data_IF_579619067781
#
_entry.id   IF_579619067781
#
_cell.length_a   1.000
_cell.length_b   1.000
_cell.length_c   1.000
_cell.angle_alpha   90.00
_cell.angle_beta   90.00
_cell.angle_gamma   90.00
#
_symmetry.space_group_name_H-M   'P 1'
#
loop_
_entity.id
_entity.type
_entity.pdbx_description
1 polymer ?
#
# COMPACT_ATOMS: atom_id res chain seq x y z
N UNK A 1 18.78 -7.73 5.28
CA UNK A 1 18.96 -6.76 4.28
C UNK A 1 17.49 -6.78 3.58
N UNK A 2 16.45 -6.17 4.04
CA UNK A 2 14.90 -6.40 2.98
C UNK A 2 15.57 -5.67 1.79
N UNK A 3 15.69 -5.82 0.22
CA UNK A 3 15.58 -5.64 -0.99
C UNK A 3 14.16 -4.78 -1.03
N UNK A 4 14.49 -2.98 -0.89
CA UNK A 4 13.82 -2.28 -1.12
C UNK A 4 13.59 -2.10 -2.59
N UNK A 5 12.39 -3.45 -3.09
CA UNK A 5 12.16 -3.06 -4.61
C UNK A 5 11.29 -1.92 -4.96
N UNK A 6 12.19 -1.29 -5.68
CA UNK A 6 11.37 0.32 -6.14
C UNK A 6 10.08 -0.03 -7.29
N UNK A 7 9.48 1.03 -6.88
CA UNK A 7 8.31 1.27 -8.05
C UNK A 7 8.70 1.68 -9.16
N UNK A 8 8.29 0.98 -10.54
CA UNK A 8 8.53 1.58 -11.45
C UNK A 8 7.87 2.93 -11.94
N UNK A 9 9.53 3.86 -12.87
CA UNK A 9 8.83 4.87 -12.98
C UNK A 9 7.12 5.21 -13.48
N UNK A 10 7.37 4.05 -14.64
CA UNK A 10 5.77 4.85 -15.38
C UNK A 10 4.20 4.16 -13.71
N UNK A 11 4.49 3.52 -13.48
CA UNK A 11 3.58 3.16 -12.15
C UNK A 11 3.46 4.39 -10.93
N UNK A 12 4.98 5.15 -10.70
CA UNK A 12 4.90 5.88 -9.92
C UNK A 12 4.35 7.24 -10.68
N UNK A 13 4.67 7.89 -11.68
CA UNK A 13 3.62 8.54 -12.42
C UNK A 13 2.22 8.54 -12.35
N UNK A 14 1.66 7.14 -12.95
CA UNK A 14 0.46 7.19 -13.02
C UNK A 14 -0.32 7.47 -11.86
N UNK A 15 0.27 6.71 -10.41
CA UNK A 15 -0.07 6.65 -9.17
C UNK A 15 -0.41 8.21 -8.87
N UNK A 16 0.32 8.75 -9.50
CA UNK A 16 0.75 10.35 -8.77
C UNK A 16 -0.33 11.14 -9.10
N UNK A 17 -0.47 11.08 -10.28
CA UNK A 17 -1.51 11.77 -11.42
C UNK A 17 -3.06 11.22 -10.84
N UNK A 18 -3.22 10.16 -10.47
CA UNK A 18 -4.16 9.12 -9.95
C UNK A 18 -4.73 10.20 -8.67
N UNK A 19 -4.20 10.38 -7.99
CA UNK A 19 -4.04 10.96 -6.71
C UNK A 19 -4.30 12.33 -6.35
N UNK A 20 -4.12 13.15 -7.30
CA UNK A 20 -4.37 14.90 -7.52
C UNK A 20 -5.52 14.91 -6.86
N UNK A 21 -5.58 16.36 -5.87
CA UNK A 21 -4.85 16.97 -5.17
C UNK A 21 -3.55 16.34 -4.25
N UNK A 22 -4.01 14.98 -3.98
CA UNK A 22 -3.28 14.75 -2.59
C UNK A 22 -1.76 14.21 -3.19
N UNK A 23 -0.95 14.92 -1.75
CA UNK A 23 0.24 14.69 -1.89
C UNK A 23 0.88 13.68 -1.41
N UNK A 24 1.26 12.71 -2.23
CA UNK A 24 2.28 11.78 -2.09
C UNK A 24 3.28 11.50 -0.80
N UNK A 25 3.34 10.88 -0.08
CA UNK A 25 4.73 11.42 1.13
C UNK A 25 5.36 9.86 0.97
N UNK A 26 4.93 8.94 0.60
CA UNK A 26 5.65 7.38 0.68
C UNK A 26 4.61 7.04 -0.28
N UNK A 27 6.15 5.75 -1.12
CA UNK A 27 5.00 4.66 -2.04
C UNK A 27 6.62 3.50 -2.14
N UNK A 28 5.88 2.58 -1.76
CA UNK A 28 6.72 1.05 -1.97
C UNK A 28 5.95 0.02 -2.41
N UNK A 29 6.65 -0.89 -2.93
CA UNK A 29 6.46 -2.50 -3.21
C UNK A 29 6.13 -2.89 -2.07
N UNK A 30 4.50 -3.51 -2.04
CA UNK A 30 4.77 -4.50 -0.82
C UNK A 30 4.48 -5.84 -1.08
N UNK A 31 4.41 -6.82 -0.51
CA UNK A 31 4.08 -8.14 -0.28
C UNK A 31 2.41 -8.24 0.56
N UNK A 32 1.08 -8.12 -0.22
CA UNK A 32 -0.06 -8.44 -0.15
C UNK A 32 -0.62 -9.86 0.34
N UNK A 33 -0.49 -10.57 1.47
CA UNK A 33 -0.98 -11.71 2.04
C UNK A 33 -2.32 -11.65 1.76
N UNK A 34 -3.04 -12.51 0.84
CA UNK A 34 -4.34 -12.23 0.55
C UNK A 34 -4.99 -13.47 1.77
N UNK A 35 -5.85 -13.66 2.24
CA UNK A 35 -6.92 -14.87 2.38
C UNK A 35 -6.77 -16.41 2.30
N UNK A 36 -6.52 -16.53 0.89
CA UNK A 36 -6.09 -18.02 0.00
C UNK A 36 -4.61 -18.27 0.45
N UNK A 37 -3.74 -17.22 0.95
CA UNK A 37 -2.16 -18.03 1.22
C UNK A 37 -1.36 -17.63 0.09
N UNK A 38 -2.13 -16.43 -1.30
CA UNK A 38 -1.46 -15.89 -2.14
C UNK A 38 -0.46 -14.73 -1.54
N UNK A 39 0.59 -14.72 -1.67
CA UNK A 39 1.23 -13.60 -1.80
C UNK A 39 0.80 -12.76 -2.80
N UNK A 40 0.64 -11.34 -3.42
CA UNK A 40 0.97 -10.53 -4.12
C UNK A 40 1.45 -9.38 -4.16
N UNK A 41 1.91 -8.91 -5.24
CA UNK A 41 2.62 -7.43 -5.27
C UNK A 41 1.94 -6.57 -5.65
N UNK A 42 1.94 -5.30 -4.78
CA UNK A 42 0.89 -4.75 -4.83
C UNK A 42 2.03 -3.02 -4.39
N UNK A 43 1.38 -2.18 -4.64
CA UNK A 43 1.80 -0.61 -4.23
C UNK A 43 0.93 -0.22 -2.92
N UNK A 44 1.91 0.34 -1.97
CA UNK A 44 1.38 0.55 -0.61
C UNK A 44 1.54 2.28 -1.51
N UNK A 45 0.81 3.13 -0.95
CA UNK A 45 0.68 4.67 -1.23
C UNK A 45 0.69 5.32 -0.05
N UNK A 46 1.32 6.47 0.70
CA UNK A 46 0.74 6.86 2.26
C UNK A 46 0.46 8.38 1.63
N UNK A 47 -0.39 9.04 1.67
CA UNK A 47 -0.80 10.63 1.70
C UNK A 47 -0.84 10.91 2.89
N UNK A 48 -1.09 12.41 3.19
CA UNK A 48 -1.03 12.46 4.35
C UNK A 48 -2.03 12.14 5.51
N UNK A 49 -3.40 11.76 5.47
CA UNK A 49 -4.47 11.27 6.07
C UNK A 49 -4.82 9.48 5.75
N UNK A 50 -4.46 9.04 4.52
CA UNK A 50 -4.80 8.28 4.36
C UNK A 50 -3.83 7.14 3.29
N UNK A 51 -4.15 6.38 3.47
CA UNK A 51 -3.41 4.76 2.69
C UNK A 51 -3.92 4.31 1.89
N UNK A 52 -3.43 4.03 0.55
CA UNK A 52 -3.99 3.53 -0.74
C UNK A 52 -3.52 1.76 -1.12
N UNK A 53 -3.92 1.03 -1.60
CA UNK A 53 -3.12 -0.61 -1.86
C UNK A 53 -3.45 -0.34 -3.40
N UNK A 54 -2.39 -0.35 -4.37
CA UNK A 54 -2.95 0.02 -5.61
C UNK A 54 -2.27 -1.82 -6.25
N UNK A 55 -2.33 -2.12 -7.51
CA UNK A 55 -2.70 -3.19 -7.95
C UNK A 55 -0.81 -2.90 -8.67
N UNK A 56 -0.05 -4.03 -8.53
CA UNK A 56 1.53 -3.30 -9.29
C UNK A 56 1.54 -3.67 -11.19
N UNK A 57 0.30 -3.49 -11.68
CA UNK A 57 -0.18 -3.85 -13.50
C UNK A 57 -0.64 -2.17 -13.75
N UNK A 58 -0.28 -2.32 -15.24
CA UNK A 58 -1.28 -1.55 -15.49
C UNK A 58 -2.58 -1.75 -16.15
N UNK A 59 -3.47 -1.35 -16.72
CA UNK A 59 -3.90 0.36 -16.00
C UNK A 59 -3.76 0.56 -14.32
N UNK A 60 -3.13 1.26 -13.71
CA UNK A 60 -3.79 1.47 -12.32
C UNK A 60 -4.91 1.36 -11.76
N UNK A 61 -4.84 0.80 -10.86
CA UNK A 61 -6.21 0.18 -9.78
C UNK A 61 -5.87 0.31 -8.69
N UNK A 62 -7.02 0.91 -7.57
CA UNK A 62 -7.60 1.22 -6.59
C UNK A 62 -7.72 -0.28 -5.83
N UNK A 63 -7.06 -1.12 -5.07
CA UNK A 63 -7.94 -2.13 -4.52
C UNK A 63 -8.48 -2.08 -3.05
N UNK A 64 -7.69 -0.96 -2.02
CA UNK A 64 -8.51 -0.77 -0.89
C UNK A 64 -7.45 0.32 -0.58
N UNK A 65 -8.40 1.09 0.06
CA UNK A 65 -7.61 2.64 0.91
C UNK A 65 -8.20 2.50 1.91
N UNK A 66 -7.64 3.11 3.33
CA UNK A 66 -8.08 3.40 4.48
C UNK A 66 -7.18 4.98 5.07
N UNK A 67 -8.50 5.21 5.64
CA UNK A 67 -7.87 6.87 6.88
C UNK A 67 -7.18 6.05 7.69
N UNK A 68 -5.67 7.04 8.05
CA UNK A 68 -5.06 6.54 9.21
C UNK A 68 -5.96 6.84 10.63
N UNK A 69 -7.33 7.27 10.45
CA UNK A 69 -8.08 7.55 11.81
C UNK A 69 -8.58 5.93 11.70
N UNK A 70 -8.88 5.53 10.90
CA UNK A 70 -9.55 4.10 11.24
C UNK A 70 -9.00 2.70 11.19
N UNK A 71 -8.07 3.13 11.04
CA UNK A 71 -6.27 2.37 11.95
C UNK A 71 -6.81 1.62 13.43
N UNK A 72 -7.72 0.63 14.20
CA UNK A 72 -7.67 0.17 15.31
C UNK A 72 -6.08 -0.18 15.31
N UNK A 73 -5.44 -0.93 14.81
CA UNK A 73 -4.28 -1.37 15.35
C UNK A 73 -3.03 -2.00 14.30
N UNK A 74 -1.98 -1.59 14.83
CA UNK A 74 -1.28 -2.22 13.84
C UNK A 74 0.02 -3.08 14.25
N UNK A 75 -0.16 -4.67 14.07
CA UNK A 75 0.49 -5.76 14.62
C UNK A 75 2.06 -5.89 13.67
N UNK A 76 3.24 -6.09 14.47
CA UNK A 76 4.39 -5.96 14.20
C UNK A 76 4.92 -7.88 13.99
N UNK A 77 4.67 -8.52 13.70
CA UNK A 77 4.87 -10.05 13.44
C UNK A 77 6.24 -10.40 13.89
N UNK A 78 6.73 -10.16 13.03
CA UNK A 78 8.11 -9.85 12.60
C UNK A 78 9.21 -8.44 12.21
N UNK A 79 10.67 -8.58 12.55
CA UNK A 79 11.14 -7.11 12.08
C UNK A 79 11.37 -7.46 10.50
N UNK A 80 10.95 -9.04 10.15
CA UNK A 80 11.15 -9.03 8.93
C UNK A 80 10.32 -9.56 8.02
N UNK A 81 9.62 -8.57 7.83
CA UNK A 81 8.26 -7.95 6.70
C UNK A 81 6.74 -8.54 6.85
N UNK A 82 6.62 -8.72 8.02
CA UNK A 82 4.64 -8.98 8.24
C UNK A 82 4.19 -7.69 9.43
N UNK A 83 3.60 -6.82 8.86
CA UNK A 83 2.83 -5.99 9.35
C UNK A 83 1.59 -6.32 8.78
N UNK A 84 0.72 -6.45 9.89
CA UNK A 84 -0.87 -6.45 10.06
C UNK A 84 -1.88 -5.49 10.40
N UNK A 85 -2.40 -4.51 9.70
CA UNK A 85 -3.47 -3.53 9.69
C UNK A 85 -4.71 -3.94 9.91
N UNK A 86 -5.18 -3.72 11.29
CA UNK A 86 -6.49 -3.57 11.45
C UNK A 86 -7.16 -2.39 11.09
N UNK A 87 -7.91 -2.49 10.30
CA UNK A 87 -9.00 -1.01 10.11
C UNK A 87 -10.37 -1.74 10.69
N UNK A 88 -11.37 -0.60 11.58
CA UNK A 88 -12.65 -0.19 11.67
C UNK A 88 -13.43 -1.15 10.33
N UNK A 89 -14.33 -1.92 11.04
CA UNK A 89 -15.29 -2.86 9.64
C UNK A 89 -16.46 -1.52 10.42
N UNK A 90 -16.64 -0.93 9.21
CA UNK A 90 -18.14 -0.28 9.26
C UNK A 90 -19.44 -1.13 9.03
#
# INVERSE_FOLDING_TARGET
MAAQTEVPFCLKECITKYLKPQRVQFMSLVQLNQCKGRAENRVLVMSQWRAHVFHSKQPVKVESSFSYLEIYAIIIDSIEQVLRIKVTDL
#
